data_IF_486073802459
#
_entry.id   IF_486073802459
#
_cell.length_a   1.000
_cell.length_b   1.000
_cell.length_c   1.000
_cell.angle_alpha   90.00
_cell.angle_beta   90.00
_cell.angle_gamma   90.00
#
_symmetry.space_group_name_H-M   'P 1'
#
loop_
_entity.id
_entity.type
_entity.pdbx_description
1 polymer ?
#
# COMPACT_ATOMS: atom_id res chain seq x y z
N UNK A 1 17.98 31.90 34.88
CA UNK A 1 17.03 31.02 35.36
C UNK A 1 16.35 29.95 34.00
N UNK A 2 17.01 29.06 33.83
CA UNK A 2 16.41 28.49 32.90
C UNK A 2 14.67 28.47 32.53
N UNK A 3 14.46 28.61 31.34
CA UNK A 3 12.96 28.67 31.38
C UNK A 3 12.33 27.18 31.84
N UNK A 4 11.33 26.98 32.13
CA UNK A 4 11.00 25.76 32.76
C UNK A 4 9.81 25.53 31.81
N UNK A 5 10.34 24.64 30.38
CA UNK A 5 9.50 24.34 29.61
C UNK A 5 8.01 23.64 29.95
N UNK A 6 7.27 24.89 29.81
CA UNK A 6 5.57 24.39 29.96
C UNK A 6 5.20 23.58 29.10
N UNK A 7 4.61 22.52 29.33
CA UNK A 7 3.73 21.55 28.90
C UNK A 7 2.78 21.98 27.27
N UNK A 8 2.46 23.35 27.01
CA UNK A 8 1.42 23.97 25.76
C UNK A 8 2.84 24.85 24.51
N UNK A 9 3.96 24.47 24.63
CA UNK A 9 4.54 24.90 23.18
C UNK A 9 4.41 23.67 22.13
N UNK A 10 4.62 22.55 22.84
CA UNK A 10 4.74 21.78 21.70
C UNK A 10 2.91 21.41 21.05
N UNK A 11 1.86 21.95 21.61
CA UNK A 11 0.14 21.45 21.31
C UNK A 11 0.12 22.74 20.23
N UNK A 12 0.80 23.78 19.98
CA UNK A 12 0.36 24.77 18.91
C UNK A 12 1.26 24.63 17.39
N UNK A 13 1.69 23.54 16.85
CA UNK A 13 2.55 23.23 15.91
C UNK A 13 1.16 22.73 15.09
N UNK A 14 0.65 23.66 14.32
CA UNK A 14 -0.02 23.29 12.71
C UNK A 14 0.73 22.01 12.34
N UNK A 15 0.05 21.15 12.22
CA UNK A 15 0.59 19.75 11.26
C UNK A 15 0.67 20.24 9.64
N UNK A 16 1.53 20.95 9.64
CA UNK A 16 1.67 21.16 7.80
C UNK A 16 2.01 19.52 7.39
N UNK A 17 0.89 19.15 6.83
CA UNK A 17 2.39 18.05 6.09
C UNK A 17 3.41 18.47 5.25
N UNK A 18 4.23 18.28 5.31
CA UNK A 18 5.78 18.62 4.62
C UNK A 18 5.79 17.55 3.72
N UNK A 19 6.05 17.80 2.02
CA UNK A 19 6.28 16.87 1.83
C UNK A 19 7.53 16.07 1.64
N UNK A 20 8.38 17.00 2.08
CA UNK A 20 10.01 16.93 2.11
C UNK A 20 10.32 15.28 3.23
N UNK A 21 9.52 15.65 4.38
CA UNK A 21 9.66 14.71 5.37
C UNK A 21 9.04 13.38 4.49
N UNK A 22 8.25 13.34 4.48
CA UNK A 22 7.60 12.05 3.84
C UNK A 22 8.37 11.62 2.86
N UNK A 23 9.49 12.14 1.92
CA UNK A 23 10.58 11.86 1.13
C UNK A 23 11.74 11.09 1.80
N UNK A 24 11.84 11.71 3.51
CA UNK A 24 12.57 10.53 4.00
C UNK A 24 12.23 9.03 4.51
N UNK A 25 10.91 9.06 4.09
CA UNK A 25 10.41 7.32 4.67
C UNK A 25 10.70 6.60 3.33
N UNK A 26 11.37 6.84 2.15
CA UNK A 26 11.72 6.65 1.28
C UNK A 26 12.64 5.60 1.19
N UNK A 27 13.79 5.99 2.41
CA UNK A 27 14.94 5.25 3.00
C UNK A 27 14.22 3.67 3.26
N UNK A 28 13.56 3.45 4.17
CA UNK A 28 12.57 2.52 4.62
C UNK A 28 11.97 1.85 3.49
N UNK A 29 11.27 2.48 2.34
CA UNK A 29 10.92 1.58 1.23
C UNK A 29 11.53 0.96 0.62
N UNK A 30 12.92 1.69 0.04
CA UNK A 30 13.99 1.01 -0.41
C UNK A 30 14.61 -0.36 0.25
N UNK A 31 14.37 -0.98 0.51
CA UNK A 31 14.97 -2.16 0.83
C UNK A 31 13.79 -3.03 0.48
N UNK A 32 12.48 -2.93 0.54
CA UNK A 32 11.27 -3.75 -0.27
C UNK A 32 11.31 -3.52 -1.76
N UNK A 33 11.69 -2.42 -2.38
CA UNK A 33 11.64 -1.86 -4.08
C UNK A 33 11.48 -3.58 -4.61
N UNK A 34 11.93 -4.48 -4.56
CA UNK A 34 11.85 -5.52 -5.41
C UNK A 34 10.38 -6.39 -5.13
N UNK A 35 9.83 -6.09 -4.06
CA UNK A 35 8.45 -7.41 -3.42
C UNK A 35 8.01 -6.15 -4.22
N UNK A 36 8.32 -4.92 -4.17
CA UNK A 36 6.87 -3.87 -4.58
C UNK A 36 6.42 -4.25 -6.10
N UNK A 37 8.05 -4.17 -6.91
CA UNK A 37 8.22 -4.74 -8.26
C UNK A 37 7.28 -6.00 -8.80
N UNK A 38 7.33 -6.76 -7.68
CA UNK A 38 6.39 -8.31 -8.28
C UNK A 38 5.11 -7.69 -7.72
N UNK A 39 4.88 -6.66 -6.94
CA UNK A 39 2.89 -6.54 -6.79
C UNK A 39 2.93 -5.85 -7.70
N UNK A 40 3.70 -4.87 -8.43
CA UNK A 40 3.33 -3.87 -9.34
C UNK A 40 2.96 -5.20 -10.90
N UNK A 41 3.84 -6.03 -11.17
CA UNK A 41 3.41 -7.18 -11.99
C UNK A 41 1.94 -7.61 -12.04
N UNK A 42 1.97 -8.02 -10.43
CA UNK A 42 0.58 -8.88 -10.92
C UNK A 42 -0.54 -7.68 -10.93
N UNK A 43 -0.72 -6.82 -10.51
CA UNK A 43 -1.71 -5.80 -10.61
C UNK A 43 -1.75 -5.73 -12.32
N UNK A 44 -0.50 -5.25 -13.18
CA UNK A 44 -0.31 -4.96 -14.51
C UNK A 44 -1.59 -6.08 -14.85
N UNK A 45 -0.37 -7.54 -14.53
CA UNK A 45 -1.51 -8.85 -15.24
C UNK A 45 -2.86 -8.81 -14.90
N UNK A 46 -3.81 -8.49 -13.64
CA UNK A 46 -5.04 -8.51 -13.65
C UNK A 46 -5.75 -7.47 -13.73
N UNK A 47 -4.70 -5.88 -14.46
CA UNK A 47 -5.66 -5.32 -15.45
C UNK A 47 -5.72 -6.05 -16.23
N UNK A 48 -5.12 -6.79 -17.12
CA UNK A 48 -5.47 -7.05 -18.73
C UNK A 48 -6.26 -8.26 -18.46
N UNK A 49 -6.25 -9.22 -17.37
CA UNK A 49 -7.43 -10.22 -17.15
C UNK A 49 -8.53 -9.44 -17.15
N UNK A 50 -9.04 -8.31 -16.23
CA UNK A 50 -10.31 -7.85 -15.91
C UNK A 50 -10.65 -6.74 -17.33
N UNK A 51 -9.61 -6.20 -18.08
CA UNK A 51 -10.31 -5.94 -20.04
C UNK A 51 -10.54 -7.45 -20.43
N UNK A 52 -10.02 -8.40 -20.52
CA UNK A 52 -10.44 -9.37 -21.63
C UNK A 52 -11.85 -9.72 -20.57
N UNK A 53 -12.17 -9.87 -19.69
CA UNK A 53 -13.47 -10.48 -19.25
C UNK A 53 -14.87 -9.76 -20.22
N UNK A 54 -14.76 -8.84 -20.47
CA UNK A 54 -15.68 -7.92 -21.52
C UNK A 54 -16.07 -8.74 -23.32
N UNK A 55 -14.65 -8.76 -23.41
CA UNK A 55 -14.17 -9.36 -24.78
C UNK A 55 -14.64 -10.36 -24.71
N UNK A 56 -14.44 -11.21 -23.77
CA UNK A 56 -14.66 -12.95 -23.89
C UNK A 56 -16.58 -12.95 -23.63
N UNK A 57 -16.76 -12.32 -22.83
CA UNK A 57 -18.47 -11.79 -22.96
C UNK A 57 -19.14 -11.01 -24.52
N UNK A 58 -18.20 -10.62 -24.83
CA UNK A 58 -18.95 -10.22 -26.39
C UNK A 58 -18.92 -11.40 -26.99
N UNK A 59 -17.57 -12.26 -26.97
CA UNK A 59 -17.57 -13.52 -28.27
C UNK A 59 -18.51 -14.40 -27.88
N UNK A 60 -18.93 -15.03 -26.13
CA UNK A 60 -19.94 -15.39 -25.86
C UNK A 60 -21.98 -15.15 -26.54
N UNK A 61 -21.29 -14.11 -26.27
CA UNK A 61 -22.94 -13.30 -27.01
C UNK A 61 -23.03 -13.18 -28.58
N UNK A 62 -21.74 -13.27 -29.24
CA UNK A 62 -22.09 -12.97 -30.70
C UNK A 62 -21.48 -13.92 -31.67
N UNK A 63 -20.77 -15.23 -31.06
CA UNK A 63 -20.62 -16.09 -31.93
C UNK A 63 -21.26 -17.44 -30.87
N UNK A 64 -20.85 -17.34 -30.10
CA UNK A 64 -21.52 -18.98 -29.50
C UNK A 64 -22.83 -19.36 -29.28
N UNK A 65 -23.20 -17.98 -28.69
CA UNK A 65 -24.75 -18.41 -28.48
C UNK A 65 -25.52 -18.62 -29.92
N UNK A 66 -25.21 -17.85 -31.12
CA UNK A 66 -25.97 -17.84 -32.64
C UNK A 66 -25.72 -19.81 -33.48
N UNK A 67 -24.37 -19.90 -32.93
CA UNK A 67 -23.72 -21.20 -33.33
C UNK A 67 -24.19 -22.51 -32.41
N UNK A 68 -24.82 -22.12 -31.60
CA UNK A 68 -25.55 -23.14 -31.09
C UNK A 68 -24.27 -25.15 -30.74
N UNK A 69 -23.20 -24.28 -30.28
CA UNK A 69 -21.92 -25.30 -30.50
C UNK A 69 -22.17 -25.64 -29.03
N UNK A 70 -22.01 -26.97 -27.99
CA UNK A 70 -21.60 -26.71 -27.12
C UNK A 70 -20.68 -26.92 -26.59
N UNK A 71 -19.35 -27.44 -27.67
CA UNK A 71 -17.98 -27.57 -27.30
C UNK A 71 -17.30 -26.19 -27.00
N UNK A 72 -17.57 -24.98 -27.68
CA UNK A 72 -17.26 -23.79 -27.79
C UNK A 72 -17.40 -23.10 -26.72
N UNK A 73 -18.99 -23.31 -26.52
CA UNK A 73 -19.05 -22.82 -25.16
C UNK A 73 -18.53 -23.47 -23.95
N UNK A 74 -18.38 -25.00 -23.39
CA UNK A 74 -17.36 -25.55 -22.78
C UNK A 74 -15.86 -24.95 -22.87
N UNK A 75 -15.26 -24.49 -23.76
CA UNK A 75 -13.91 -24.15 -23.65
C UNK A 75 -13.97 -22.53 -23.39
N UNK A 76 -14.81 -22.06 -23.85
CA UNK A 76 -15.13 -20.66 -23.55
C UNK A 76 -15.27 -20.51 -22.20
N UNK A 77 -16.26 -20.91 -21.63
CA UNK A 77 -16.43 -21.26 -20.31
C UNK A 77 -15.31 -21.45 -19.16
N UNK A 78 -14.44 -22.63 -19.38
CA UNK A 78 -13.28 -22.87 -18.90
C UNK A 78 -12.47 -21.85 -19.07
N UNK A 79 -11.99 -21.43 -20.10
CA UNK A 79 -10.93 -20.27 -20.17
C UNK A 79 -11.51 -19.27 -19.19
N UNK A 80 -12.99 -19.29 -19.06
CA UNK A 80 -13.00 -17.27 -18.09
C UNK A 80 -13.00 -17.86 -16.65
N UNK A 81 -13.18 -19.35 -16.84
CA UNK A 81 -13.53 -19.44 -15.01
C UNK A 81 -11.52 -19.62 -14.35
N UNK A 82 -10.99 -19.70 -15.69
CA UNK A 82 -9.45 -20.05 -15.32
C UNK A 82 -8.99 -18.71 -15.14
N UNK A 83 -9.41 -17.69 -15.90
CA UNK A 83 -9.30 -16.10 -15.53
C UNK A 83 -9.53 -15.65 -14.43
N UNK A 84 -11.06 -16.19 -13.86
CA UNK A 84 -11.40 -15.44 -12.84
C UNK A 84 -10.69 -15.98 -11.50
N UNK A 85 -10.02 -17.50 -11.91
CA UNK A 85 -9.44 -17.89 -10.34
C UNK A 85 -8.14 -17.58 -10.38
N UNK A 86 -7.18 -17.31 -11.96
CA UNK A 86 -6.10 -16.50 -11.53
C UNK A 86 -5.52 -14.82 -10.97
N UNK A 87 -7.37 -13.90 -11.49
CA UNK A 87 -7.15 -12.82 -11.06
C UNK A 87 -7.69 -12.47 -9.27
N UNK A 88 -8.03 -13.29 -9.22
CA UNK A 88 -8.66 -13.73 -7.69
C UNK A 88 -7.27 -14.14 -6.43
N UNK A 89 -6.84 -14.93 -7.42
CA UNK A 89 -5.23 -15.57 -7.01
C UNK A 89 -4.48 -14.07 -6.87
N UNK A 90 -4.64 -13.23 -8.08
CA UNK A 90 -3.55 -12.47 -7.83
C UNK A 90 -3.98 -11.27 -7.23
N UNK A 91 -5.44 -10.97 -7.19
CA UNK A 91 -5.65 -10.03 -6.37
C UNK A 91 -5.53 -10.59 -4.17
N UNK A 92 -5.48 -11.58 -4.12
CA UNK A 92 -5.44 -12.40 -3.13
C UNK A 92 -3.79 -12.00 -2.65
N UNK A 93 -3.32 -12.06 -3.76
CA UNK A 93 -1.33 -12.37 -3.48
C UNK A 93 -0.99 -10.86 -3.18
N UNK A 94 -1.08 -9.70 -3.92
CA UNK A 94 -1.54 -8.34 -3.88
C UNK A 94 -1.91 -8.19 -2.39
N UNK A 95 -3.02 -8.19 -1.85
CA UNK A 95 -3.65 -8.27 -1.00
C UNK A 95 -2.79 -8.29 1.01
N UNK A 96 -2.12 -9.23 0.28
CA UNK A 96 -1.17 -10.06 1.32
C UNK A 96 -0.14 -9.51 1.13
N UNK A 97 0.34 -9.09 0.51
CA UNK A 97 2.21 -8.91 -0.01
C UNK A 97 2.48 -7.08 0.01
N UNK A 98 1.25 -6.94 -0.13
CA UNK A 98 1.48 -4.98 0.16
C UNK A 98 1.47 -4.99 2.09
N UNK A 99 0.33 -5.73 2.46
CA UNK A 99 0.29 -5.83 3.95
C UNK A 99 1.30 -6.13 4.51
N UNK A 100 2.10 -7.12 3.99
CA UNK A 100 3.26 -7.49 4.47
C UNK A 100 4.73 -7.10 4.76
N UNK A 101 4.72 -6.04 3.30
CA UNK A 101 5.48 -5.16 2.90
C UNK A 101 5.50 -3.99 4.18
N UNK A 102 4.24 -3.63 4.07
CA UNK A 102 3.52 -2.22 5.23
C UNK A 102 4.07 -2.76 6.37
N UNK A 103 4.02 -3.73 7.05
CA UNK A 103 4.20 -4.57 8.68
C UNK A 103 5.92 -4.37 8.32
N UNK A 104 6.95 -5.23 7.69
CA UNK A 104 8.09 -4.89 7.47
C UNK A 104 8.76 -3.86 7.73
N UNK A 105 8.45 -2.44 6.69
CA UNK A 105 8.58 -1.40 6.89
C UNK A 105 8.21 -0.49 8.59
N UNK A 106 6.80 -0.80 9.02
CA UNK A 106 6.86 -0.18 10.16
C UNK A 106 7.42 -1.53 11.26
N UNK A 107 8.07 -2.27 11.56
CA UNK A 107 8.83 -2.95 11.95
C UNK A 107 9.81 -2.42 12.17
N UNK A 108 10.92 -2.14 11.26
CA UNK A 108 12.03 -1.49 10.81
C UNK A 108 12.01 0.27 11.73
N UNK A 109 11.04 0.95 10.79
CA UNK A 109 10.95 2.38 11.87
C UNK A 109 10.71 2.16 13.21
N UNK A 110 10.25 1.12 14.02
CA UNK A 110 9.81 1.18 15.45
C UNK A 110 11.08 0.86 15.71
N UNK A 111 12.34 -0.03 15.47
CA UNK A 111 13.18 -0.62 15.68
C UNK A 111 14.05 1.01 15.90
N UNK A 112 14.38 1.41 14.71
CA UNK A 112 15.22 2.20 14.38
C UNK A 112 14.29 4.07 15.83
N UNK A 113 13.65 4.08 15.70
CA UNK A 113 13.41 5.18 16.95
C UNK A 113 13.24 4.53 18.40
N UNK A 114 12.94 3.45 18.67
CA UNK A 114 13.51 2.61 19.82
C UNK A 114 14.50 3.11 20.54
N UNK A 115 15.98 2.68 19.47
CA UNK A 115 17.21 2.71 19.34
C UNK A 115 17.36 4.26 19.65
N UNK A 116 16.98 5.04 18.89
CA UNK A 116 17.37 6.58 18.84
C UNK A 116 16.63 7.14 20.24
N UNK A 117 15.62 6.90 20.96
CA UNK A 117 15.46 6.96 21.88
C UNK A 117 16.03 6.69 23.21
N UNK A 118 16.62 5.37 23.23
CA UNK A 118 17.42 4.73 24.20
C UNK A 118 18.60 5.64 24.25
N UNK A 119 19.01 6.45 23.28
CA UNK A 119 20.49 7.09 23.04
C UNK A 119 20.41 8.83 23.23
N UNK A 120 18.92 9.30 24.32
CA UNK A 120 18.83 10.15 24.34
C UNK A 120 19.55 10.64 25.87
N UNK A 121 19.96 12.15 26.55
CA UNK A 121 20.58 12.21 27.53
C UNK A 121 18.98 12.33 28.45
N UNK A 122 19.83 12.27 29.65
CA UNK A 122 19.11 12.22 31.02
C UNK A 122 18.21 13.62 30.73
N UNK A 123 19.23 14.18 30.83
CA UNK A 123 18.18 16.03 30.61
C UNK A 123 17.19 15.65 29.47
N UNK A 124 17.00 15.38 28.64
CA UNK A 124 15.78 15.21 27.69
C UNK A 124 14.45 14.46 28.37
N UNK A 125 14.61 13.78 29.30
CA UNK A 125 13.44 13.15 29.72
C UNK A 125 13.54 14.02 31.60
N UNK A 126 14.14 14.50 31.54
CA UNK A 126 14.07 15.70 32.77
C UNK A 126 13.42 16.71 32.91
N UNK A 127 13.21 17.13 31.29
CA UNK A 127 12.65 18.75 30.99
C UNK A 127 11.29 18.68 30.39
N UNK A 128 10.63 17.00 30.96
CA UNK A 128 9.84 16.53 30.08
C UNK A 128 9.03 15.93 30.69
N UNK A 129 7.42 15.84 31.12
CA UNK A 129 6.55 14.90 32.03
C UNK A 129 7.08 13.42 31.05
N UNK A 130 7.21 12.34 32.54
CA UNK A 130 7.69 10.98 32.18
C UNK A 130 6.13 10.48 31.88
N UNK A 131 6.19 9.36 30.42
CA UNK A 131 4.91 8.64 29.68
C UNK A 131 4.43 9.83 28.37
N UNK A 132 4.59 11.15 28.47
CA UNK A 132 4.01 11.36 27.14
C UNK A 132 4.71 11.62 26.24
N UNK A 133 6.17 11.27 26.37
CA UNK A 133 7.32 11.54 25.35
C UNK A 133 6.54 10.20 24.34
N UNK A 134 6.87 8.83 25.45
CA UNK A 134 7.06 7.17 24.93
C UNK A 134 5.27 7.65 23.95
N UNK A 135 4.17 7.59 24.48
CA UNK A 135 3.12 7.91 23.89
C UNK A 135 3.11 8.64 22.87
N UNK A 136 3.69 9.53 22.58
CA UNK A 136 3.34 10.10 21.61
C UNK A 136 4.37 9.48 20.44
N UNK A 137 5.38 9.41 20.46
CA UNK A 137 6.51 8.08 19.73
C UNK A 137 5.88 7.03 19.30
N UNK A 138 4.83 6.38 20.14
CA UNK A 138 4.00 4.94 19.85
C UNK A 138 2.95 5.29 19.05
N UNK A 139 2.68 6.51 19.43
CA UNK A 139 1.03 6.81 18.33
C UNK A 139 1.34 7.49 17.24
N UNK A 140 2.61 8.13 17.23
CA UNK A 140 2.63 8.75 15.77
C UNK A 140 3.27 7.89 14.71
N UNK A 141 4.41 7.08 15.42
CA UNK A 141 5.00 5.69 14.41
C UNK A 141 3.71 5.16 13.96
N UNK A 142 2.34 4.81 15.11
CA UNK A 142 1.54 4.03 14.42
C UNK A 142 0.65 4.29 13.28
N UNK A 143 0.29 6.31 13.78
CA UNK A 143 -0.34 6.81 12.40
C UNK A 143 0.45 7.12 11.50
N UNK A 144 1.64 7.06 11.50
CA UNK A 144 2.85 7.18 10.29
C UNK A 144 2.56 5.52 9.40
N UNK A 145 2.86 5.06 10.12
CA UNK A 145 2.90 3.34 9.75
C UNK A 145 1.84 2.95 8.97
N UNK A 146 0.56 3.70 9.38
CA UNK A 146 -1.22 2.78 9.11
C UNK A 146 -1.10 3.87 7.66
N UNK A 147 -0.93 5.12 7.60
CA UNK A 147 -0.74 5.65 6.81
C UNK A 147 0.15 5.39 5.47
N UNK A 148 1.20 5.37 5.60
CA UNK A 148 2.12 4.46 4.90
C UNK A 148 1.57 3.03 4.42
N UNK A 149 1.22 2.21 5.41
CA UNK A 149 1.12 0.88 4.70
C UNK A 149 -0.65 0.99 4.08
N UNK A 150 -1.51 1.68 4.41
CA UNK A 150 -2.93 1.50 3.95
C UNK A 150 -3.30 2.83 3.17
N UNK A 151 -2.45 3.78 3.30
CA UNK A 151 -2.38 5.45 2.23
C UNK A 151 -2.05 5.13 1.21
N UNK A 152 -0.54 5.36 1.26
CA UNK A 152 0.47 5.86 0.53
C UNK A 152 0.80 4.22 -0.74
N UNK A 153 0.90 2.91 0.06
CA UNK A 153 1.28 2.08 -0.88
C UNK A 153 -0.15 2.00 -2.19
N UNK A 154 -1.45 2.14 -1.08
CA UNK A 154 -2.77 1.62 -1.96
C UNK A 154 -2.59 2.85 -2.98
N UNK A 155 -2.69 4.44 -2.37
CA UNK A 155 -2.46 5.57 -3.51
C UNK A 155 -1.68 5.20 -4.94
N UNK A 156 -0.44 4.72 -4.28
CA UNK A 156 1.24 4.67 -5.52
C UNK A 156 0.05 3.28 -6.77
N UNK A 157 -0.90 1.81 -5.68
CA UNK A 157 -0.87 0.97 -6.74
C UNK A 157 -1.92 1.40 -6.90
N UNK A 158 -3.12 2.36 -6.74
CA UNK A 158 -4.12 2.89 -7.42
C UNK A 158 -3.80 4.01 -8.97
N UNK A 159 -2.97 4.31 -8.02
CA UNK A 159 -2.79 5.43 -9.56
C UNK A 159 -2.14 4.35 -11.28
N UNK A 160 -1.06 3.44 -10.64
CA UNK A 160 -0.85 2.50 -11.92
C UNK A 160 -1.91 2.02 -12.25
N UNK A 161 -2.90 1.46 -11.34
CA UNK A 161 -4.05 0.81 -12.32
C UNK A 161 -4.80 1.59 -12.95
N UNK A 162 -5.43 3.31 -12.22
CA UNK A 162 -5.71 3.85 -12.87
C UNK A 162 -5.36 4.30 -14.49
N UNK A 163 -3.89 4.38 -14.26
CA UNK A 163 -3.47 4.66 -15.93
C UNK A 163 -3.24 3.63 -17.10
N UNK A 164 -3.04 2.13 -16.32
CA UNK A 164 -3.51 1.30 -17.18
C UNK A 164 -4.34 0.80 -17.88
N UNK A 165 -5.46 1.55 -16.44
CA UNK A 165 -6.92 1.62 -17.19
C UNK A 165 -7.55 1.94 -18.12
N UNK A 166 -6.98 3.19 -18.34
CA UNK A 166 -7.34 4.18 -19.16
C UNK A 166 -6.56 4.12 -20.29
N UNK A 167 -5.50 3.25 -20.17
CA UNK A 167 -4.63 2.75 -21.82
C UNK A 167 -5.54 1.81 -22.16
N UNK A 168 -5.98 0.80 -21.65
CA UNK A 168 -6.62 -0.59 -22.38
C UNK A 168 -8.10 0.09 -22.79
N UNK A 169 -8.88 0.79 -22.18
CA UNK A 169 -10.13 1.43 -22.31
C UNK A 169 -9.68 2.42 -23.70
N UNK A 170 -8.85 2.82 -24.04
CA UNK A 170 -8.54 4.19 -25.13
C UNK A 170 -8.05 2.94 -26.83
N UNK A 171 -7.55 1.71 -26.30
CA UNK A 171 -6.78 0.91 -26.94
C UNK A 171 -7.87 -0.40 -27.74
#
# INVERSE_FOLDING_TARGET
MAQRNTYREDEEQEEHVNVHELMRVKKYMKPYATKLLLVIMVVISGSIIMTAMPMITKMLIDVVLPQKSYTYLYEIIAVFMLLIVLYELGLAYRTLAITRIGQMIIRDMRRDIFTHVQSLSFDYFDSRPHGKILIRIVNYINTLSDTLSSGLINVFSDVFVLIITLITMFV
#
